data_IF_428069425460
#
_entry.id   IF_428069425460
#
_cell.length_a   1.000
_cell.length_b   1.000
_cell.length_c   1.000
_cell.angle_alpha   90.00
_cell.angle_beta   90.00
_cell.angle_gamma   90.00
#
_symmetry.space_group_name_H-M   'P 1'
#
loop_
_entity.id
_entity.type
_entity.pdbx_description
1 polymer ?
#
# COMPACT_ATOMS: atom_id res chain seq x y z
N UNK A 1 28.57 19.03 10.03
CA UNK A 1 28.99 19.24 10.87
C UNK A 1 28.38 18.54 12.18
N UNK A 2 28.50 17.70 12.61
CA UNK A 2 27.49 16.86 13.78
C UNK A 2 27.27 17.46 14.97
N UNK A 3 26.04 17.54 15.16
CA UNK A 3 26.05 18.21 16.60
C UNK A 3 25.90 17.11 17.65
N UNK A 4 26.88 17.75 18.81
CA UNK A 4 27.65 17.09 19.85
C UNK A 4 26.19 16.35 20.75
N UNK A 5 26.64 15.16 21.58
CA UNK A 5 25.45 14.82 22.84
C UNK A 5 24.98 16.42 23.71
N UNK A 6 23.75 16.15 24.03
CA UNK A 6 23.07 17.26 24.93
C UNK A 6 21.76 17.43 24.72
N UNK A 7 21.50 18.33 25.41
CA UNK A 7 19.90 19.54 25.51
C UNK A 7 19.36 19.94 24.61
N UNK A 8 19.01 20.11 23.93
CA UNK A 8 18.82 21.21 22.58
C UNK A 8 16.65 21.30 22.20
N UNK A 9 16.57 22.71 21.60
CA UNK A 9 15.17 22.47 21.55
C UNK A 9 14.77 21.90 20.75
N UNK A 10 13.56 20.87 20.44
CA UNK A 10 13.39 20.14 19.72
C UNK A 10 12.45 21.03 18.37
N UNK A 11 12.94 20.45 17.05
CA UNK A 11 12.78 21.31 16.06
C UNK A 11 11.39 21.05 15.48
N UNK A 12 10.56 19.79 15.85
CA UNK A 12 9.10 19.84 15.82
C UNK A 12 8.04 20.65 16.70
N UNK A 13 8.71 20.92 17.99
CA UNK A 13 8.27 21.65 18.76
C UNK A 13 8.90 22.48 19.51
N UNK A 14 9.25 23.75 19.19
CA UNK A 14 10.33 24.70 19.91
C UNK A 14 9.65 25.27 21.53
N UNK A 15 8.81 25.02 21.70
CA UNK A 15 8.01 24.78 23.54
C UNK A 15 8.57 24.00 24.16
N UNK A 16 9.35 23.01 23.76
CA UNK A 16 9.88 21.82 24.07
C UNK A 16 11.57 21.56 24.17
N UNK A 17 12.15 20.70 24.75
CA UNK A 17 13.50 20.90 24.74
C UNK A 17 13.53 18.86 25.01
N UNK A 18 14.72 18.36 24.51
CA UNK A 18 15.14 17.06 24.36
C UNK A 18 16.58 16.51 24.29
N UNK A 19 16.66 15.46 25.02
CA UNK A 19 18.27 15.30 24.53
C UNK A 19 18.82 14.52 23.22
N UNK A 20 19.14 15.47 22.57
CA UNK A 20 19.98 14.25 21.32
C UNK A 20 21.41 13.63 22.07
N UNK A 21 21.73 12.40 21.78
CA UNK A 21 22.23 11.31 21.96
C UNK A 21 23.62 11.27 20.58
N UNK A 22 23.61 12.28 19.88
CA UNK A 22 24.61 12.19 18.42
C UNK A 22 23.46 11.75 17.16
N UNK A 23 22.84 10.35 17.19
CA UNK A 23 22.01 10.07 16.93
C UNK A 23 20.13 9.82 16.31
N UNK A 24 19.46 10.15 17.71
CA UNK A 24 18.49 10.59 17.67
C UNK A 24 18.16 11.66 18.88
N UNK A 25 16.94 11.50 19.19
CA UNK A 25 16.08 12.10 19.86
C UNK A 25 15.90 11.31 21.53
N UNK A 26 16.40 11.23 23.02
CA UNK A 26 15.82 10.56 23.74
C UNK A 26 15.13 11.12 24.80
N UNK A 27 14.17 10.23 25.24
CA UNK A 27 13.71 11.01 26.77
C UNK A 27 11.97 11.65 26.08
N UNK A 28 11.36 12.09 27.30
CA UNK A 28 10.05 13.04 27.16
C UNK A 28 10.35 13.87 26.37
N UNK A 29 9.94 14.90 25.75
CA UNK A 29 9.73 16.49 25.89
C UNK A 29 9.88 17.33 27.60
N UNK A 30 10.41 17.57 28.02
CA UNK A 30 10.75 19.12 28.70
C UNK A 30 10.16 20.17 28.16
N UNK A 31 9.60 21.21 28.85
CA UNK A 31 9.45 22.29 28.68
C UNK A 31 10.63 22.94 28.63
N UNK A 32 10.75 23.64 27.48
CA UNK A 32 12.55 24.76 26.88
C UNK A 32 12.54 25.90 27.66
N UNK A 33 11.57 25.95 29.22
CA UNK A 33 12.51 26.65 30.17
C UNK A 33 12.64 26.24 31.18
N UNK A 34 12.48 24.32 31.28
CA UNK A 34 12.96 24.03 32.43
C UNK A 34 14.48 23.40 32.84
N UNK A 35 15.00 23.56 33.82
CA UNK A 35 16.31 22.91 33.94
C UNK A 35 16.53 21.64 33.74
N UNK A 36 17.58 21.00 32.51
CA UNK A 36 17.54 19.86 32.30
C UNK A 36 18.28 19.12 33.37
N UNK A 37 17.93 17.50 33.61
CA UNK A 37 18.74 17.00 34.26
C UNK A 37 19.93 16.62 33.90
N UNK A 38 21.23 16.85 34.55
CA UNK A 38 22.42 16.43 34.33
C UNK A 38 22.96 14.81 34.03
N UNK A 39 22.95 14.65 32.34
CA UNK A 39 23.30 13.70 31.57
C UNK A 39 22.19 13.29 31.00
N UNK A 40 22.02 11.80 30.16
CA UNK A 40 21.22 11.39 29.54
C UNK A 40 19.89 10.77 30.25
N UNK A 41 19.18 10.98 29.96
CA UNK A 41 17.58 10.65 30.63
C UNK A 41 17.66 8.68 30.80
N UNK A 42 17.42 8.28 31.98
CA UNK A 42 17.50 6.93 32.18
C UNK A 42 16.75 6.27 31.71
N UNK A 43 17.12 4.47 31.05
CA UNK A 43 16.14 3.71 30.68
C UNK A 43 15.04 3.16 31.41
N UNK A 44 13.60 2.97 31.21
CA UNK A 44 12.42 2.61 31.90
C UNK A 44 13.05 1.43 32.26
N UNK A 45 12.50 0.84 33.60
CA UNK A 45 12.65 -0.50 34.08
C UNK A 45 11.44 -1.45 33.81
N UNK A 46 12.21 -2.52 33.30
CA UNK A 46 11.19 -4.26 32.89
C UNK A 46 10.23 -4.41 34.51
N UNK A 47 9.01 -4.87 33.57
CA UNK A 47 8.11 -5.01 34.91
C UNK A 47 8.49 -6.54 35.79
N UNK A 48 8.00 -6.62 36.93
CA UNK A 48 8.16 -7.46 37.81
C UNK A 48 7.27 -8.79 37.70
N UNK A 49 7.82 -10.15 37.92
CA UNK A 49 7.02 -11.38 37.81
C UNK A 49 5.76 -10.90 39.23
N UNK A 50 5.12 -11.69 38.82
CA UNK A 50 3.26 -11.65 39.83
C UNK A 50 3.71 -12.76 40.74
N UNK A 51 3.65 -12.55 41.83
CA UNK A 51 3.15 -13.76 42.47
C UNK A 51 2.12 -14.75 42.93
N UNK A 52 1.95 -15.39 43.80
CA UNK A 52 1.04 -16.77 43.85
C UNK A 52 -0.05 -16.33 44.67
N UNK A 53 -1.06 -16.80 44.80
CA UNK A 53 -1.98 -16.76 45.26
C UNK A 53 -2.74 -18.03 46.65
N UNK A 54 -2.74 -17.94 47.65
CA UNK A 54 -3.48 -18.94 48.36
C UNK A 54 -4.60 -20.11 48.10
N UNK A 55 -5.16 -21.40 48.66
CA UNK A 55 -6.15 -22.26 48.81
C UNK A 55 -7.10 -21.99 49.38
N UNK A 56 -8.14 -22.35 48.79
CA UNK A 56 -9.23 -22.66 49.71
C UNK A 56 -10.49 -23.79 48.66
N UNK A 57 -11.35 -24.38 49.69
CA UNK A 57 -11.72 -25.78 49.18
C UNK A 57 -13.30 -26.24 49.22
N UNK A 58 -13.89 -26.51 47.87
CA UNK A 58 -14.68 -27.65 48.32
C UNK A 58 -16.06 -27.88 46.89
N UNK A 59 -16.53 -28.93 47.33
CA UNK A 59 -18.07 -29.31 46.22
C UNK A 59 -18.12 -29.45 45.27
N UNK A 60 -19.12 -30.65 44.53
CA UNK A 60 -19.12 -32.09 44.34
C UNK A 60 -20.39 -32.45 43.81
N UNK A 61 -19.90 -33.66 42.79
CA UNK A 61 -21.40 -34.77 41.86
C UNK A 61 -21.33 -34.46 40.96
N UNK A 62 -21.17 -35.12 39.70
CA UNK A 62 -21.59 -36.65 38.88
C UNK A 62 -23.16 -36.21 38.19
N UNK A 63 -22.83 -37.90 37.72
CA UNK A 63 -22.00 -38.67 37.09
C UNK A 63 -21.45 -38.94 35.75
N UNK A 64 -20.83 -39.69 35.12
CA UNK A 64 -20.27 -40.32 33.86
C UNK A 64 -21.20 -41.23 32.89
N UNK A 65 -21.15 -42.18 31.94
CA UNK A 65 -19.48 -42.02 31.42
C UNK A 65 -19.77 -42.71 29.86
N UNK A 66 -19.12 -43.43 28.35
CA UNK A 66 -17.90 -43.12 28.50
C UNK A 66 -17.78 -42.59 26.84
N UNK A 67 -16.75 -42.55 25.89
CA UNK A 67 -14.84 -42.87 26.21
C UNK A 67 -14.37 -44.06 25.01
N UNK A 68 -13.20 -43.41 24.78
CA UNK A 68 -12.40 -44.23 23.40
C UNK A 68 -11.01 -43.99 23.36
N UNK A 69 -10.34 -45.03 23.25
CA UNK A 69 -8.09 -44.51 23.48
C UNK A 69 -8.35 -43.77 22.44
N UNK A 70 -6.71 -43.50 22.77
CA UNK A 70 -5.46 -43.64 23.54
C UNK A 70 -4.55 -43.22 23.23
N UNK A 71 -3.43 -42.62 23.77
CA UNK A 71 -1.75 -42.45 23.52
C UNK A 71 -1.36 -41.77 24.69
N UNK A 72 0.22 -41.58 24.78
CA UNK A 72 0.99 -41.44 25.78
C UNK A 72 1.72 -40.23 26.27
N UNK A 73 1.45 -39.56 27.06
CA UNK A 73 2.59 -38.75 27.94
C UNK A 73 3.07 -37.67 27.73
N UNK A 74 2.23 -36.74 28.15
CA UNK A 74 2.92 -35.15 28.92
C UNK A 74 2.10 -34.80 29.86
N UNK A 75 2.30 -34.29 30.88
CA UNK A 75 1.08 -33.66 32.01
C UNK A 75 1.64 -32.76 32.42
N UNK A 76 0.18 -31.90 32.16
CA UNK A 76 -0.46 -30.31 32.93
C UNK A 76 -0.54 -30.95 34.07
N UNK A 77 -0.63 -29.83 35.20
CA UNK A 77 -0.85 -29.37 36.24
C UNK A 77 -2.32 -28.73 35.90
N UNK A 78 -3.21 -29.15 37.31
CA UNK A 78 -4.72 -28.65 36.77
C UNK A 78 -4.97 -27.18 36.91
N UNK A 79 -6.20 -26.72 35.96
CA UNK A 79 -7.18 -25.64 36.36
C UNK A 79 -8.54 -26.48 36.88
N UNK A 80 -8.90 -25.33 37.46
CA UNK A 80 -10.16 -25.67 38.35
C UNK A 80 -10.70 -24.17 38.72
N UNK A 81 -12.39 -24.08 38.07
CA UNK A 81 -13.17 -23.15 38.59
C UNK A 81 -13.34 -22.15 37.93
N UNK A 82 -14.21 -21.55 37.28
CA UNK A 82 -15.20 -20.28 37.67
C UNK A 82 -16.16 -20.18 38.91
N UNK A 83 -16.12 -19.23 38.86
CA UNK A 83 -17.78 -18.35 38.69
C UNK A 83 -17.59 -16.55 38.21
N UNK A 84 -19.54 -16.61 38.10
CA UNK A 84 -19.71 -15.30 37.54
C UNK A 84 -19.40 -14.11 38.33
N UNK A 85 -19.54 -13.52 37.19
CA UNK A 85 -20.18 -12.28 38.32
C UNK A 85 -19.81 -10.83 39.03
N UNK A 86 -19.04 -9.89 38.42
CA UNK A 86 -18.39 -8.16 38.56
C UNK A 86 -18.15 -7.86 37.43
N UNK A 87 -18.91 -6.21 36.83
CA UNK A 87 -18.15 -5.11 35.84
C UNK A 87 -17.68 -4.42 36.68
N UNK A 88 -16.53 -4.18 35.94
CA UNK A 88 -15.64 -2.73 36.09
C UNK A 88 -15.56 -1.74 35.09
N UNK A 89 -16.04 -0.18 36.04
CA UNK A 89 -15.83 0.34 34.81
C UNK A 89 -14.90 1.11 33.96
N UNK A 90 -15.37 1.45 32.28
CA UNK A 90 -14.84 1.91 31.37
C UNK A 90 -14.46 3.11 31.35
N UNK A 91 -13.20 3.14 31.07
CA UNK A 91 -12.13 4.50 30.72
C UNK A 91 -11.51 4.45 29.13
N UNK A 92 -11.74 5.12 28.23
CA UNK A 92 -12.12 5.10 26.80
C UNK A 92 -10.60 5.41 26.62
N UNK A 93 -9.36 4.41 26.07
CA UNK A 93 -7.89 4.25 25.64
C UNK A 93 -7.66 5.04 24.51
N UNK A 94 -7.28 6.34 24.53
CA UNK A 94 -6.43 7.03 23.96
C UNK A 94 -5.15 6.53 23.17
N UNK A 95 -5.10 6.37 22.06
CA UNK A 95 -4.10 6.06 21.16
C UNK A 95 -4.00 4.39 20.97
N UNK A 96 -4.26 4.30 19.28
CA UNK A 96 -3.57 3.15 18.93
C UNK A 96 -2.98 3.49 17.42
N UNK A 97 -2.15 2.97 17.12
CA UNK A 97 -0.97 2.97 15.82
C UNK A 97 -2.12 2.07 14.55
N UNK A 98 -1.65 2.80 13.44
CA UNK A 98 -2.61 2.56 12.30
C UNK A 98 -1.66 1.13 11.72
N UNK A 99 -2.08 -0.23 12.46
CA UNK A 99 -1.81 -0.80 11.98
C UNK A 99 -2.57 -1.95 11.08
N UNK A 100 -2.39 -2.27 9.56
CA UNK A 100 -3.93 -3.10 9.44
C UNK A 100 -4.31 -4.36 9.69
N UNK A 101 -5.48 -4.80 10.34
CA UNK A 101 -6.42 -5.47 10.91
C UNK A 101 -5.84 -6.64 9.70
N UNK A 102 -6.03 -8.20 9.60
CA UNK A 102 -6.01 -9.24 8.51
C UNK A 102 -7.28 -9.06 7.74
N UNK A 103 -7.80 -9.70 6.82
CA UNK A 103 -9.01 -9.75 6.31
C UNK A 103 -9.91 -10.98 7.08
N UNK A 104 -11.02 -10.87 7.42
CA UNK A 104 -11.57 -11.84 8.36
C UNK A 104 -11.68 -13.15 7.66
N UNK A 105 -11.50 -14.10 8.00
CA UNK A 105 -11.18 -15.66 7.61
C UNK A 105 -12.80 -15.96 7.97
N UNK A 106 -13.37 -17.20 7.06
CA UNK A 106 -14.93 -18.07 7.88
C UNK A 106 -14.18 -18.79 8.89
N UNK A 107 -14.53 -18.20 10.15
CA UNK A 107 -14.13 -18.75 11.78
C UNK A 107 -14.32 -17.53 12.81
N UNK A 108 -14.64 -16.59 12.57
CA UNK A 108 -14.66 -15.47 13.68
C UNK A 108 -15.66 -15.67 14.17
N UNK A 109 -15.13 -15.82 15.84
CA UNK A 109 -16.03 -16.20 17.21
C UNK A 109 -17.15 -15.24 17.34
N UNK A 110 -18.44 -14.97 17.45
CA UNK A 110 -18.71 -14.08 18.39
C UNK A 110 -18.29 -13.41 18.94
N UNK A 111 -18.30 -12.02 18.35
CA UNK A 111 -17.49 -11.37 19.74
C UNK A 111 -18.66 -11.22 21.12
N UNK A 112 -18.07 -10.91 22.47
CA UNK A 112 -18.78 -11.28 23.07
C UNK A 112 -19.76 -10.27 23.61
N UNK A 113 -21.11 -10.51 24.22
CA UNK A 113 -21.76 -9.31 24.45
C UNK A 113 -21.56 -8.31 25.11
N UNK A 114 -21.84 -7.32 24.98
CA UNK A 114 -21.33 -6.25 25.65
C UNK A 114 -19.72 -5.40 25.07
N UNK A 115 -19.13 -5.91 24.20
CA UNK A 115 -18.22 -5.40 23.59
C UNK A 115 -18.36 -4.23 22.29
N UNK A 116 -18.24 -3.21 22.50
CA UNK A 116 -18.28 -2.16 21.44
C UNK A 116 -17.62 -2.75 19.72
N UNK A 117 -19.12 -2.87 18.64
CA UNK A 117 -18.96 -2.72 17.62
C UNK A 117 -17.95 -1.76 17.36
N UNK A 118 -16.95 -2.16 16.56
CA UNK A 118 -16.30 -1.12 16.31
C UNK A 118 -17.03 -0.22 14.86
N UNK A 119 -17.66 1.02 15.67
CA UNK A 119 -18.77 1.47 14.17
C UNK A 119 -17.92 1.67 12.85
N UNK A 120 -18.76 1.47 12.16
CA UNK A 120 -18.20 1.46 10.75
C UNK A 120 -17.46 2.94 9.99
N UNK A 121 -16.06 2.91 9.91
CA UNK A 121 -15.12 4.04 10.28
C UNK A 121 -16.09 4.89 8.54
N UNK A 122 -16.39 6.14 8.88
CA UNK A 122 -16.94 7.29 7.56
C UNK A 122 -15.84 6.37 6.38
N UNK A 123 -15.89 6.77 5.06
CA UNK A 123 -15.48 6.75 4.32
C UNK A 123 -14.46 8.46 3.77
N UNK A 124 -13.59 8.00 4.16
CA UNK A 124 -12.43 9.15 3.79
C UNK A 124 -13.03 9.99 3.13
N UNK A 125 -12.53 10.87 3.14
CA UNK A 125 -12.84 12.53 2.23
C UNK A 125 -12.08 13.52 1.94
N UNK A 126 -10.79 12.62 1.51
CA UNK A 126 -9.97 14.14 1.28
C UNK A 126 -10.67 15.28 0.48
N UNK A 127 -10.26 16.75 1.47
CA UNK A 127 -10.50 17.47 1.02
C UNK A 127 -12.47 17.88 0.77
N UNK A 128 -12.86 17.20 1.59
CA UNK A 128 -14.30 17.09 1.88
C UNK A 128 -15.07 16.48 0.51
N UNK A 129 -14.08 15.95 -0.43
CA UNK A 129 -14.19 15.62 -2.02
C UNK A 129 -14.64 14.03 -1.31
N UNK A 130 -15.43 13.26 -2.39
CA UNK A 130 -15.63 11.59 -2.41
C UNK A 130 -14.40 11.12 -3.05
N UNK A 131 -14.09 10.14 -3.37
CA UNK A 131 -13.22 9.38 -3.82
C UNK A 131 -13.91 8.82 -4.44
N UNK A 132 -12.82 8.77 -6.02
CA UNK A 132 -13.37 7.63 -7.44
C UNK A 132 -13.25 6.84 -7.09
N UNK A 133 -14.75 6.17 -7.67
CA UNK A 133 -15.24 4.84 -7.85
C UNK A 133 -14.03 4.26 -8.77
N UNK A 134 -13.94 2.72 -8.26
CA UNK A 134 -12.81 1.97 -8.90
C UNK A 134 -13.33 1.79 -10.80
N UNK A 135 -14.52 2.29 -11.07
CA UNK A 135 -14.87 2.30 -12.09
C UNK A 135 -14.51 3.01 -13.20
N UNK A 136 -14.14 4.51 -12.42
CA UNK A 136 -13.96 5.66 -12.88
C UNK A 136 -12.54 5.76 -13.05
N UNK A 137 -11.62 5.18 -12.44
CA UNK A 137 -10.38 5.12 -12.31
C UNK A 137 -10.00 4.02 -13.60
N UNK A 138 -10.43 2.59 -13.68
CA UNK A 138 -10.70 1.41 -14.61
C UNK A 138 -10.45 2.06 -16.29
N UNK A 139 -11.72 3.49 -16.44
CA UNK A 139 -12.02 4.00 -17.57
C UNK A 139 -11.11 4.99 -17.89
N UNK A 140 -10.84 6.06 -17.16
CA UNK A 140 -9.56 6.50 -17.00
C UNK A 140 -7.98 5.94 -17.46
N UNK A 141 -8.00 5.28 -17.03
CA UNK A 141 -6.79 4.20 -17.16
C UNK A 141 -7.22 3.28 -18.81
N UNK A 142 -8.12 2.91 -19.25
CA UNK A 142 -8.21 2.08 -20.17
C UNK A 142 -7.70 3.66 -21.38
N UNK A 143 -8.72 4.68 -21.23
CA UNK A 143 -8.58 5.66 -22.01
C UNK A 143 -6.92 6.19 -22.60
N UNK A 144 -6.37 6.61 -20.98
CA UNK A 144 -4.77 6.50 -21.20
C UNK A 144 -3.63 5.66 -21.64
N UNK A 145 -4.00 4.62 -21.65
CA UNK A 145 -3.61 3.28 -22.32
C UNK A 145 -3.49 3.23 -23.93
N UNK A 146 -4.91 3.77 -24.37
CA UNK A 146 -5.54 3.81 -25.57
C UNK A 146 -4.40 4.82 -26.41
N UNK A 147 -4.39 6.03 -25.66
CA UNK A 147 -3.23 7.26 -26.07
C UNK A 147 -1.84 6.74 -26.22
N UNK A 148 -1.45 6.26 -25.16
CA UNK A 148 -0.19 5.86 -25.17
C UNK A 148 0.01 4.56 -26.46
N UNK A 149 -0.85 4.14 -26.64
CA UNK A 149 -0.58 2.96 -27.35
C UNK A 149 -0.69 3.76 -29.04
N UNK A 150 -1.72 4.21 -29.14
CA UNK A 150 -1.58 5.25 -30.40
C UNK A 150 -0.41 5.86 -30.54
N UNK A 151 0.50 6.23 -29.20
CA UNK A 151 1.59 7.47 -29.45
C UNK A 151 2.39 6.25 -29.80
N UNK A 152 2.75 5.21 -29.02
CA UNK A 152 3.72 4.39 -29.25
C UNK A 152 3.65 3.32 -31.00
N UNK A 153 2.31 3.59 -31.40
CA UNK A 153 2.18 2.88 -32.85
C UNK A 153 3.12 3.97 -33.77
N UNK A 154 2.80 5.33 -33.84
CA UNK A 154 3.10 6.51 -34.64
C UNK A 154 4.61 6.26 -34.35
N UNK A 155 5.19 6.50 -32.96
CA UNK A 155 6.53 6.78 -32.57
C UNK A 155 7.67 5.96 -32.94
N UNK A 156 6.87 4.61 -32.24
CA UNK A 156 7.57 3.44 -31.78
C UNK A 156 7.88 2.16 -32.60
N UNK A 157 6.33 2.46 -33.77
CA UNK A 157 5.99 1.96 -34.76
C UNK A 157 6.96 0.95 -36.29
N UNK A 158 7.74 2.14 -36.49
CA UNK A 158 8.95 1.63 -37.46
C UNK A 158 10.25 0.65 -36.23
N UNK A 159 10.59 0.79 -34.90
CA UNK A 159 11.33 0.10 -34.48
C UNK A 159 10.53 -1.44 -34.08
N UNK A 160 9.85 -1.27 -33.88
CA UNK A 160 8.53 -2.51 -33.71
C UNK A 160 8.32 -3.17 -34.94
N UNK A 161 8.44 -2.60 -36.18
CA UNK A 161 8.00 -3.45 -37.30
C UNK A 161 9.77 -3.76 -37.66
N UNK A 162 10.67 -3.60 -37.57
CA UNK A 162 11.92 -4.01 -37.79
C UNK A 162 12.34 -5.26 -36.67
N UNK A 163 11.96 -4.85 -35.15
CA UNK A 163 11.21 -6.15 -34.38
C UNK A 163 10.77 -7.68 -35.29
N UNK A 164 9.53 -7.04 -35.37
CA UNK A 164 9.14 -7.87 -35.87
C UNK A 164 9.46 -8.83 -36.60
N UNK A 165 10.26 -8.02 -38.60
CA UNK A 165 10.54 -8.58 -39.25
C UNK A 165 11.64 -9.47 -38.88
N UNK A 166 12.61 -9.64 -37.75
CA UNK A 166 13.50 -10.33 -37.27
C UNK A 166 12.95 -11.30 -36.19
N UNK A 167 11.93 -11.42 -35.54
CA UNK A 167 11.14 -11.80 -34.70
C UNK A 167 9.90 -12.88 -34.86
N UNK A 168 9.75 -12.50 -36.04
CA UNK A 168 8.65 -13.83 -36.69
C UNK A 168 9.65 -15.20 -37.28
N UNK A 169 10.15 -15.12 -38.14
CA UNK A 169 11.36 -16.11 -38.60
C UNK A 169 12.24 -16.94 -37.31
N UNK A 170 12.21 -16.34 -36.57
CA UNK A 170 13.30 -17.01 -34.87
C UNK A 170 11.69 -17.43 -34.41
N UNK A 171 10.71 -16.58 -34.36
CA UNK A 171 9.50 -17.63 -33.69
C UNK A 171 9.19 -18.97 -33.90
N UNK A 172 9.11 -18.82 -35.28
CA UNK A 172 8.93 -19.80 -36.43
C UNK A 172 9.86 -21.11 -36.22
N UNK A 173 11.08 -20.78 -35.89
CA UNK A 173 12.33 -21.69 -35.97
C UNK A 173 12.18 -22.25 -34.36
N UNK A 174 11.50 -21.36 -33.49
CA UNK A 174 11.25 -22.24 -31.99
C UNK A 174 10.54 -23.17 -32.13
N UNK A 175 9.33 -22.80 -33.08
CA UNK A 175 7.96 -23.56 -32.92
C UNK A 175 8.53 -25.17 -33.70
N UNK A 176 9.29 -24.94 -34.98
CA UNK A 176 10.27 -26.51 -35.67
C UNK A 176 10.62 -27.01 -34.73
N UNK A 177 11.81 -26.56 -34.27
CA UNK A 177 12.54 -27.74 -33.44
C UNK A 177 11.58 -27.70 -32.14
N UNK A 178 10.87 -27.61 -31.76
CA UNK A 178 10.07 -27.94 -30.68
C UNK A 178 9.29 -28.59 -31.10
N UNK A 179 8.51 -29.09 -32.21
CA UNK A 179 7.34 -30.13 -33.07
C UNK A 179 8.73 -31.41 -33.65
N UNK A 180 9.67 -30.92 -33.88
CA UNK A 180 10.73 -32.18 -33.73
C UNK A 180 11.25 -32.84 -32.83
N UNK A 181 11.42 -32.00 -31.71
CA UNK A 181 12.58 -32.44 -30.48
C UNK A 181 11.54 -33.07 -29.59
N UNK A 182 10.30 -32.55 -29.18
CA UNK A 182 8.86 -32.35 -27.78
C UNK A 182 9.61 -31.34 -27.14
N UNK A 183 10.65 -31.01 -27.13
CA UNK A 183 11.37 -29.65 -26.13
C UNK A 183 11.52 -28.31 -26.49
N UNK A 184 11.56 -27.02 -25.77
CA UNK A 184 11.90 -25.97 -26.08
C UNK A 184 13.73 -25.88 -26.32
N UNK A 185 13.95 -25.06 -27.25
CA UNK A 185 15.19 -25.02 -27.80
C UNK A 185 15.54 -24.08 -26.76
N UNK A 186 16.02 -23.96 -25.84
CA UNK A 186 16.33 -22.86 -24.56
C UNK A 186 17.98 -22.59 -25.05
N UNK A 187 18.50 -23.72 -25.92
CA UNK A 187 19.59 -23.07 -25.77
C UNK A 187 20.35 -21.93 -27.55
N UNK A 188 19.04 -22.02 -28.07
CA UNK A 188 19.20 -21.38 -29.58
C UNK A 188 19.41 -20.00 -29.10
N UNK A 189 20.34 -19.80 -29.86
CA UNK A 189 21.34 -17.84 -30.12
C UNK A 189 20.25 -17.03 -30.24
N UNK A 190 19.77 -16.06 -29.94
CA UNK A 190 19.08 -14.64 -29.90
C UNK A 190 19.65 -14.08 -30.98
N UNK A 191 19.25 -13.45 -31.93
CA UNK A 191 20.33 -11.97 -32.88
C UNK A 191 19.91 -10.61 -31.83
N UNK A 192 21.76 -10.33 -31.88
CA UNK A 192 21.78 -9.37 -31.09
C UNK A 192 20.99 -8.34 -31.35
N UNK A 193 21.02 -8.01 -32.74
CA UNK A 193 19.74 -6.93 -33.28
C UNK A 193 18.87 -6.59 -32.63
N UNK A 194 17.93 -7.95 -32.14
CA UNK A 194 16.06 -8.48 -31.72
C UNK A 194 16.71 -7.64 -30.06
N UNK A 195 17.59 -7.79 -29.70
CA UNK A 195 18.12 -7.37 -28.02
C UNK A 195 17.56 -6.02 -28.07
N UNK A 196 18.68 -5.15 -28.70
CA UNK A 196 19.19 -3.66 -29.17
C UNK A 196 17.91 -3.47 -29.67
N UNK A 197 16.96 -3.83 -30.66
CA UNK A 197 15.87 -3.34 -30.75
C UNK A 197 14.89 -3.40 -29.58
N UNK A 198 14.73 -3.93 -28.96
CA UNK A 198 13.88 -4.19 -27.82
C UNK A 198 14.15 -3.22 -26.59
N UNK A 199 15.24 -3.59 -26.71
CA UNK A 199 15.65 -1.96 -25.52
C UNK A 199 15.04 -0.88 -25.86
N UNK A 200 15.63 -0.88 -27.17
CA UNK A 200 15.04 0.53 -27.98
C UNK A 200 13.66 1.16 -27.79
N UNK A 201 12.69 0.30 -28.12
CA UNK A 201 11.42 -0.21 -27.95
C UNK A 201 10.64 0.68 -26.85
N UNK A 202 11.81 -0.24 -25.27
CA UNK A 202 11.55 -0.53 -24.33
C UNK A 202 11.27 1.08 -23.78
N UNK A 203 12.79 1.47 -24.19
CA UNK A 203 13.15 2.86 -23.99
C UNK A 203 11.90 4.58 -24.33
N UNK A 204 11.66 4.33 -25.46
CA UNK A 204 11.02 5.00 -26.33
C UNK A 204 9.58 4.90 -25.79
N UNK A 205 9.01 3.70 -25.08
CA UNK A 205 7.99 3.59 -24.61
C UNK A 205 7.60 3.93 -22.95
N UNK A 206 9.01 3.75 -22.54
CA UNK A 206 8.58 4.25 -21.21
C UNK A 206 9.21 6.06 -21.23
N UNK A 207 9.66 6.26 -22.20
CA UNK A 207 10.10 7.71 -22.12
C UNK A 207 8.71 8.43 -22.83
N UNK A 208 8.03 8.07 -23.33
CA UNK A 208 6.67 8.39 -24.04
C UNK A 208 5.78 8.57 -22.92
N UNK A 209 5.39 7.46 -22.05
CA UNK A 209 4.63 7.18 -20.89
C UNK A 209 5.07 8.95 -19.88
N UNK A 210 6.18 8.47 -19.33
CA UNK A 210 7.00 9.68 -18.22
C UNK A 210 6.05 11.25 -19.36
N UNK A 211 6.54 11.66 -20.84
CA UNK A 211 6.55 12.79 -21.07
C UNK A 211 4.53 12.91 -20.95
N UNK A 212 3.61 11.61 -21.13
CA UNK A 212 2.21 12.16 -20.84
C UNK A 212 1.70 12.17 -19.41
N UNK A 213 2.64 10.71 -18.78
CA UNK A 213 1.44 11.13 -17.62
C UNK A 213 2.05 11.94 -16.30
N UNK A 214 3.55 11.84 -16.30
CA UNK A 214 4.28 12.95 -15.65
C UNK A 214 4.22 14.00 -15.40
N UNK A 215 3.92 15.29 -16.81
CA UNK A 215 3.58 16.63 -16.67
C UNK A 215 2.37 16.87 -16.36
N UNK A 216 1.44 16.19 -16.64
CA UNK A 216 -0.28 16.21 -16.51
C UNK A 216 -0.09 16.03 -15.08
N UNK A 217 0.33 14.97 -14.41
CA UNK A 217 -0.14 14.86 -13.62
C UNK A 217 0.20 15.89 -12.48
N UNK A 218 2.02 16.02 -12.42
CA UNK A 218 2.54 17.41 -11.49
C UNK A 218 1.55 18.77 -11.40
N UNK A 219 1.68 18.97 -12.41
CA UNK A 219 0.49 20.09 -12.89
C UNK A 219 -1.02 21.02 -12.63
N UNK A 220 -1.38 19.11 -13.15
CA UNK A 220 -2.74 19.77 -13.18
C UNK A 220 -3.58 18.19 -12.19
N UNK A 221 -2.52 17.19 -12.01
CA UNK A 221 -3.45 16.05 -11.34
C UNK A 221 -4.70 15.21 -12.35
N UNK A 222 -4.67 15.56 -13.62
CA UNK A 222 -5.28 14.56 -14.38
C UNK A 222 -4.19 14.72 -15.95
N UNK A 223 -4.59 13.36 -16.35
CA UNK A 223 -3.78 12.93 -17.80
C UNK A 223 -5.39 13.08 -18.54
N UNK A 224 -5.44 12.64 -19.83
CA UNK A 224 -6.87 12.52 -20.65
C UNK A 224 -7.52 12.14 -19.91
N UNK A 225 -7.47 11.23 -19.87
CA UNK A 225 -8.17 9.83 -19.50
C UNK A 225 -8.91 9.92 -18.02
N UNK A 226 -8.23 10.91 -16.91
CA UNK A 226 -8.49 11.53 -15.92
C UNK A 226 -9.53 12.56 -15.97
N UNK A 227 -9.55 13.07 -17.15
CA UNK A 227 -10.28 14.27 -17.23
C UNK A 227 -11.41 13.81 -17.81
N UNK A 228 -11.87 12.98 -18.49
CA UNK A 228 -13.03 12.36 -19.45
C UNK A 228 -13.60 11.73 -18.06
N UNK A 229 -13.14 10.89 -17.49
CA UNK A 229 -13.57 10.49 -15.78
C UNK A 229 -14.17 11.39 -14.96
N UNK A 230 -13.86 12.61 -14.39
CA UNK A 230 -14.13 13.70 -14.03
C UNK A 230 -14.00 13.11 -12.81
N UNK A 231 -12.59 12.71 -12.79
CA UNK A 231 -11.30 11.98 -11.52
C UNK A 231 -10.19 13.41 -11.36
N UNK A 232 -10.11 13.70 -9.98
CA UNK A 232 -8.62 14.29 -10.12
C UNK A 232 -7.67 13.63 -9.13
N UNK A 233 -6.20 13.29 -9.29
CA UNK A 233 -5.06 13.49 -8.10
C UNK A 233 -5.12 14.62 -7.47
N UNK A 234 -4.97 14.54 -6.15
CA UNK A 234 -4.74 15.20 -4.93
C UNK A 234 -3.72 14.90 -4.30
N UNK A 235 -3.28 16.21 -3.38
CA UNK A 235 -2.11 15.71 -2.39
C UNK A 235 -3.06 14.80 -1.55
N UNK A 236 -2.19 14.25 -0.17
CA UNK A 236 -2.97 14.30 1.06
C UNK A 236 -3.30 15.34 1.73
N UNK A 237 -1.86 16.49 1.76
CA UNK A 237 -2.26 17.02 2.71
C UNK A 237 -2.84 18.94 2.69
N UNK A 238 -2.60 18.82 0.71
CA UNK A 238 -3.32 20.11 1.23
C UNK A 238 -3.88 19.97 -1.07
N UNK A 239 -4.22 20.32 -1.70
CA UNK A 239 -5.20 20.81 -2.79
C UNK A 239 -3.92 21.41 -4.00
N UNK A 240 -2.79 21.91 -3.39
CA UNK A 240 -2.07 22.52 -4.52
C UNK A 240 -1.30 21.26 -5.57
N UNK A 241 -0.76 21.60 -6.63
CA UNK A 241 0.18 20.85 -7.68
C UNK A 241 0.77 19.72 -6.85
N UNK A 242 1.02 18.54 -7.58
CA UNK A 242 1.52 17.89 -6.81
C UNK A 242 3.22 17.75 -6.85
N UNK A 243 3.46 18.29 -7.73
CA UNK A 243 4.98 18.54 -8.43
C UNK A 243 5.48 17.36 -8.55
N UNK A 244 6.73 17.36 -9.70
CA UNK A 244 7.21 16.72 -10.53
C UNK A 244 8.16 15.29 -9.54
N UNK A 245 8.06 15.44 -8.75
CA UNK A 245 8.87 14.84 -7.03
C UNK A 245 8.03 13.87 -7.19
N UNK A 246 6.51 14.11 -6.79
CA UNK A 246 6.15 13.21 -6.26
C UNK A 246 4.92 12.75 -7.38
N UNK A 247 4.64 13.28 -8.97
CA UNK A 247 4.08 12.62 -9.82
C UNK A 247 5.08 11.41 -10.61
N UNK A 248 6.56 11.44 -10.55
CA UNK A 248 7.47 10.72 -10.51
C UNK A 248 7.13 9.52 -9.76
N UNK A 249 7.53 9.76 -8.14
CA UNK A 249 7.21 8.74 -7.17
C UNK A 249 6.22 7.85 -7.23
N UNK A 250 4.92 8.57 -7.99
CA UNK A 250 3.77 8.16 -8.65
C UNK A 250 4.02 6.99 -9.78
N UNK A 251 4.82 7.41 -10.39
CA UNK A 251 4.92 6.76 -11.60
C UNK A 251 6.13 5.70 -11.98
N UNK A 252 6.52 5.63 -11.08
CA UNK A 252 8.19 5.04 -11.02
C UNK A 252 7.89 3.22 -11.12
N UNK A 253 7.07 3.21 -9.81
CA UNK A 253 6.29 1.90 -8.86
C UNK A 253 5.41 1.25 -10.50
N UNK A 254 5.10 2.09 -10.69
CA UNK A 254 4.34 1.08 -12.97
C UNK A 254 4.93 1.02 -13.96
N UNK A 255 5.82 1.79 -13.95
CA UNK A 255 7.16 1.76 -15.37
C UNK A 255 8.02 1.50 -15.26
N UNK A 256 8.75 1.34 -14.15
CA UNK A 256 10.10 0.84 -13.22
C UNK A 256 9.91 -0.65 -13.85
N UNK A 257 8.83 -1.57 -13.63
CA UNK A 257 8.85 -3.06 -14.18
C UNK A 257 8.51 -3.30 -15.69
N UNK A 258 8.66 -2.11 -16.44
CA UNK A 258 9.01 -2.29 -18.40
C UNK A 258 10.03 -2.34 -18.24
N UNK A 259 11.10 -1.97 -17.70
CA UNK A 259 12.38 -2.49 -17.91
C UNK A 259 13.24 -3.81 -17.80
N UNK A 260 11.99 -4.46 -16.95
CA UNK A 260 12.21 -5.73 -16.29
C UNK A 260 11.85 -6.70 -17.77
N UNK A 261 10.92 -6.05 -18.44
CA UNK A 261 10.42 -7.27 -19.52
C UNK A 261 11.43 -7.72 -20.61
N UNK A 262 12.88 -7.34 -20.93
CA UNK A 262 14.48 -7.82 -21.29
C UNK A 262 14.63 -9.04 -20.56
N UNK A 263 14.53 -9.02 -19.34
CA UNK A 263 14.76 -10.38 -17.98
C UNK A 263 13.94 -11.03 -18.04
N UNK A 264 13.15 -10.25 -17.41
CA UNK A 264 12.00 -10.84 -16.34
C UNK A 264 10.10 -10.14 -16.70
N UNK A 265 10.11 -11.03 -18.62
CA UNK A 265 8.55 -10.38 -19.01
C UNK A 265 7.66 -11.19 -17.51
N UNK A 266 7.39 -12.44 -16.83
CA UNK A 266 6.82 -12.56 -15.75
C UNK A 266 6.91 -11.46 -14.82
N UNK A 267 7.98 -10.37 -14.70
CA UNK A 267 7.87 -9.75 -13.14
C UNK A 267 6.81 -8.55 -13.76
N UNK A 268 7.24 -8.18 -14.59
CA UNK A 268 6.68 -7.06 -15.15
C UNK A 268 5.04 -7.08 -14.83
N UNK A 269 4.30 -8.34 -15.59
CA UNK A 269 2.99 -8.41 -15.15
C UNK A 269 2.44 -8.89 -13.58
N UNK A 270 3.35 -9.47 -12.83
CA UNK A 270 3.16 -9.67 -11.51
C UNK A 270 3.14 -8.40 -10.75
N UNK A 271 4.05 -7.53 -11.14
CA UNK A 271 3.90 -6.11 -10.10
C UNK A 271 2.63 -5.26 -10.47
N UNK A 272 2.41 -5.33 -11.94
CA UNK A 272 0.91 -4.25 -12.51
C UNK A 272 0.01 -5.00 -11.27
N UNK A 273 -0.08 -6.85 -11.48
CA UNK A 273 -1.74 -6.94 -10.82
C UNK A 273 -1.46 -6.95 -9.32
N UNK A 274 -0.32 -6.19 -8.71
CA UNK A 274 -0.42 -6.18 -7.35
C UNK A 274 -0.42 -4.84 -7.55
N UNK A 275 -0.49 -4.19 -8.06
CA UNK A 275 -1.03 -2.84 -8.21
C UNK A 275 -2.58 -2.47 -8.12
N UNK A 276 -2.58 -3.17 -8.98
CA UNK A 276 -4.53 -3.23 -8.95
C UNK A 276 -5.31 -4.12 -8.05
N UNK A 277 -4.72 -5.44 -7.18
CA UNK A 277 -5.62 -6.38 -6.41
C UNK A 277 -5.05 -5.29 -5.13
N UNK A 278 -4.28 -4.35 -4.57
CA UNK A 278 -4.27 -3.35 -3.66
C UNK A 278 -5.60 -2.81 -3.55
N UNK A 279 -5.85 -2.44 -4.45
CA UNK A 279 -7.41 -1.21 -4.53
C UNK A 279 -8.27 -2.12 -3.98
N UNK A 280 -8.37 -3.53 -4.37
CA UNK A 280 -9.63 -4.51 -3.54
C UNK A 280 -9.49 -4.95 -2.22
N UNK A 281 -8.10 -4.76 -1.44
CA UNK A 281 -7.74 -5.10 -0.35
C UNK A 281 -8.14 -3.42 0.95
N UNK A 282 -7.38 -2.39 0.15
CA UNK A 282 -7.77 -1.21 0.74
C UNK A 282 -8.91 -0.66 0.12
N UNK A 283 -10.48 -0.85 1.21
CA UNK A 283 -11.66 -0.75 0.82
C UNK A 283 -12.24 0.63 1.48
N UNK A 284 -11.78 1.07 2.64
CA UNK A 284 -11.33 2.08 3.03
C UNK A 284 -10.94 3.61 2.51
N UNK A 285 -9.59 3.19 1.87
CA UNK A 285 -8.68 4.41 1.48
C UNK A 285 -9.11 4.22 0.25
N UNK A 286 -8.94 2.90 -0.94
CA UNK A 286 -8.78 2.61 -1.90
C UNK A 286 -7.46 3.43 -3.02
N UNK A 287 -6.59 3.31 -2.03
CA UNK A 287 -5.61 3.76 -2.76
C UNK A 287 -4.44 2.53 -3.69
N UNK A 288 -4.03 2.90 -4.42
CA UNK A 288 -3.26 2.08 -5.52
C UNK A 288 -2.27 1.59 -4.69
N UNK A 289 -1.19 0.80 -4.68
CA UNK A 289 0.30 0.91 -3.96
C UNK A 289 0.93 2.38 -4.25
N UNK A 290 0.68 2.24 -5.65
CA UNK A 290 1.76 3.75 -6.73
C UNK A 290 0.83 4.66 -6.10
N UNK A 291 -0.34 4.89 -5.96
CA UNK A 291 -0.96 6.20 -5.39
C UNK A 291 -0.36 6.39 -3.93
N UNK A 292 -0.11 5.46 -2.57
CA UNK A 292 0.58 5.31 -1.48
C UNK A 292 1.90 5.73 -1.46
N UNK A 293 2.47 5.32 -2.23
CA UNK A 293 4.18 5.72 -2.48
C UNK A 293 3.84 7.06 -2.52
N UNK A 294 2.93 7.48 -3.23
CA UNK A 294 3.31 9.08 -3.43
C UNK A 294 2.68 10.17 -2.53
N UNK A 295 1.77 9.42 -0.92
CA UNK A 295 0.68 10.04 -0.85
C UNK A 295 -0.59 10.53 -1.14
N UNK A 296 -1.11 10.34 -2.54
CA UNK A 296 -2.05 10.86 -3.38
C UNK A 296 -3.35 10.18 -3.21
N UNK A 297 -4.70 11.01 -3.38
CA UNK A 297 -5.85 10.92 -3.21
C UNK A 297 -6.04 10.94 -4.93
N UNK A 298 -7.35 10.16 -5.16
CA UNK A 298 -8.09 10.14 -6.52
C UNK A 298 -9.20 10.43 -5.98
N UNK A 299 -9.75 11.54 -6.31
CA UNK A 299 -11.18 12.48 -5.73
C UNK A 299 -11.81 12.35 -7.32
N UNK A 300 -13.66 12.26 -6.89
CA UNK A 300 -14.26 12.58 -8.22
C UNK A 300 -14.44 14.08 -8.00
N UNK A 301 -14.39 14.30 -9.14
CA UNK A 301 -15.06 16.15 -9.47
C UNK A 301 -16.59 16.41 -9.44
N UNK A 302 -17.14 17.19 -8.42
CA UNK A 302 -18.57 17.51 -8.88
C UNK A 302 -18.87 17.59 -10.20
N UNK A 303 -20.24 17.18 -10.59
CA UNK A 303 -20.85 17.17 -12.35
C UNK A 303 -21.31 18.80 -12.14
N UNK A 304 -20.56 19.39 -13.47
CA UNK A 304 -20.84 20.94 -13.64
C UNK A 304 -22.03 21.32 -13.37
N UNK A 305 -22.28 22.61 -12.80
CA UNK A 305 -23.93 23.05 -12.69
C UNK A 305 -24.44 23.25 -14.01
N UNK A 306 -25.20 22.64 -14.12
CA UNK A 306 -26.17 22.78 -15.92
C UNK A 306 -27.04 24.10 -15.29
N UNK A 307 -26.51 25.20 -15.81
CA UNK A 307 -27.09 26.19 -15.70
C UNK A 307 -28.70 26.22 -16.67
N UNK A 308 -29.47 26.11 -16.51
CA UNK A 308 -30.73 26.00 -17.34
C UNK A 308 -30.91 27.63 -17.49
N UNK A 309 -30.59 27.50 -18.73
CA UNK A 309 -31.12 29.17 -19.04
C UNK A 309 -33.02 28.85 -18.92
N UNK A 310 -32.87 29.12 -17.96
CA UNK A 310 -34.50 29.89 -17.35
C UNK A 310 -34.98 30.80 -18.72
N UNK A 311 -36.05 30.30 -19.74
CA UNK A 311 -36.37 30.84 -20.68
C UNK A 311 -37.11 32.06 -20.31
N UNK A 312 -37.18 33.29 -20.04
CA UNK A 312 -37.91 34.23 -19.93
C UNK A 312 -39.15 34.73 -21.01
N UNK A 313 -40.14 34.74 -20.23
CA UNK A 313 -41.37 34.50 -21.47
C UNK A 313 -41.82 35.21 -22.24
#
# INVERSE_FOLDING_TARGET
MTISPGWYKDPADPSTQRYWDGEGWLGAPLPADATPPDGPPAAPPPPPPPAAPPAHPGQQGHPAHPGQQGHPGQQAPPVSGAPDGAVPPVFPPTGIPHGGMPPGGPGMRPLPPGWPHPAPQPPVRPHGLPLATPGARLVARIVDTIVLVLLNAVVNGWFIYLFLKAYIPFAESIGDKYLETGKLPLDMERPAQMDALLLVIILIALALWFAYEVPATAHTGQTLGKRLARIKVVRAENLDPLGVGRAWRRWSPLAMPLLLLSCCGPCFVILQMVDVVFILFDRQQRLAWHDRSAGTYVVRLPDPVRTEKRGTP
#
